data_IF_980535538178
#
_entry.id   IF_980535538178
#
_cell.length_a   1.000
_cell.length_b   1.000
_cell.length_c   1.000
_cell.angle_alpha   90.00
_cell.angle_beta   90.00
_cell.angle_gamma   90.00
#
_symmetry.space_group_name_H-M   'P 1'
#
loop_
_entity.id
_entity.type
_entity.pdbx_description
1 polymer ?
#
# COMPACT_ATOMS: atom_id res chain seq x y z
N UNK A 1 29.20 -50.32 31.81
CA UNK A 1 28.78 -49.40 31.67
C UNK A 1 28.49 -48.49 30.08
N UNK A 2 27.00 -48.36 30.23
CA UNK A 2 26.68 -47.52 29.21
C UNK A 2 26.25 -46.01 29.54
N UNK A 3 26.65 -45.21 29.34
CA UNK A 3 26.23 -44.01 29.69
C UNK A 3 26.08 -42.86 28.28
N UNK A 4 24.21 -42.98 28.13
CA UNK A 4 23.38 -41.97 27.35
C UNK A 4 23.01 -41.07 27.53
N UNK A 5 22.94 -39.53 27.15
CA UNK A 5 22.69 -38.37 27.93
C UNK A 5 20.96 -38.33 27.26
N UNK A 6 20.06 -38.24 28.39
CA UNK A 6 18.94 -37.89 27.81
C UNK A 6 18.16 -36.78 28.33
N UNK A 7 18.11 -36.06 27.73
CA UNK A 7 17.28 -34.53 27.57
C UNK A 7 18.40 -33.56 28.49
N UNK A 8 19.85 -33.84 28.66
CA UNK A 8 20.55 -33.48 29.22
C UNK A 8 20.63 -33.68 30.57
N UNK A 9 20.32 -35.17 30.80
CA UNK A 9 20.75 -35.87 32.48
C UNK A 9 21.17 -37.24 31.87
N UNK A 10 22.14 -37.11 32.88
CA UNK A 10 23.00 -38.72 32.00
C UNK A 10 22.40 -39.83 32.88
N UNK A 11 21.55 -40.37 31.79
CA UNK A 11 21.68 -41.82 32.19
C UNK A 11 22.01 -43.46 31.65
N UNK A 12 22.63 -44.19 33.38
CA UNK A 12 23.53 -44.99 33.17
C UNK A 12 23.02 -46.36 33.32
N UNK A 13 23.43 -46.81 31.69
CA UNK A 13 22.63 -48.76 32.10
C UNK A 13 24.12 -49.35 31.81
N UNK A 14 23.67 -50.09 33.39
CA UNK A 14 24.45 -51.23 33.90
C UNK A 14 23.56 -52.72 33.57
N UNK A 15 24.75 -53.52 33.18
CA UNK A 15 24.49 -54.94 32.75
C UNK A 15 25.22 -56.01 33.85
N UNK A 16 25.02 -56.22 34.70
CA UNK A 16 26.17 -57.38 35.45
C UNK A 16 24.67 -58.29 36.28
N UNK A 17 25.87 -59.40 35.81
CA UNK A 17 25.09 -60.76 36.24
C UNK A 17 24.52 -61.18 35.34
N UNK A 18 23.72 -60.92 34.58
CA UNK A 18 23.12 -61.07 33.81
C UNK A 18 21.81 -60.54 34.53
N UNK A 19 21.78 -59.46 34.63
CA UNK A 19 20.04 -58.36 34.67
C UNK A 19 20.78 -56.86 33.93
N UNK A 20 19.85 -56.40 33.59
CA UNK A 20 20.13 -54.90 33.41
C UNK A 20 19.45 -53.68 34.20
N UNK A 21 19.98 -52.77 34.59
CA UNK A 21 19.38 -51.90 35.24
C UNK A 21 19.61 -50.40 34.07
N UNK A 22 18.59 -49.34 34.79
CA UNK A 22 19.01 -47.73 33.95
C UNK A 22 18.54 -47.50 35.05
N UNK A 23 19.29 -46.43 35.32
CA UNK A 23 19.91 -46.04 36.81
C UNK A 23 19.83 -46.54 37.45
N UNK A 24 19.22 -46.09 38.73
CA UNK A 24 19.14 -47.20 39.88
C UNK A 24 17.96 -48.02 39.55
N UNK A 25 17.00 -48.22 38.43
CA UNK A 25 15.65 -48.99 38.35
C UNK A 25 16.21 -50.56 37.63
N UNK A 26 16.15 -51.90 38.18
CA UNK A 26 16.23 -53.22 37.50
C UNK A 26 15.06 -53.38 36.41
N UNK A 27 15.52 -53.31 35.50
CA UNK A 27 14.16 -54.06 34.35
C UNK A 27 14.26 -55.67 34.76
N UNK A 28 12.72 -55.63 34.08
CA UNK A 28 12.50 -57.17 33.59
C UNK A 28 12.43 -57.55 32.21
N UNK A 29 12.62 -59.15 32.28
CA UNK A 29 12.98 -59.53 30.73
C UNK A 29 11.87 -59.51 30.09
N UNK A 30 12.53 -58.72 28.65
CA UNK A 30 11.24 -58.51 27.81
C UNK A 30 10.65 -57.08 27.67
N UNK A 31 11.13 -56.08 28.95
CA UNK A 31 10.94 -55.03 28.85
C UNK A 31 11.85 -54.25 27.93
N UNK A 32 11.02 -53.22 27.11
CA UNK A 32 11.82 -52.33 26.46
C UNK A 32 12.54 -51.20 26.93
N UNK A 33 13.70 -51.03 26.38
CA UNK A 33 14.38 -50.09 26.87
C UNK A 33 14.37 -49.01 25.61
N UNK A 34 13.78 -47.89 25.93
CA UNK A 34 14.10 -46.41 24.68
C UNK A 34 15.49 -46.13 25.19
N UNK A 35 15.87 -45.76 23.97
CA UNK A 35 17.25 -45.10 23.82
C UNK A 35 17.27 -43.73 23.33
N UNK A 36 16.93 -42.78 23.64
CA UNK A 36 17.16 -41.55 22.79
C UNK A 36 18.15 -41.24 22.34
N UNK A 37 17.91 -40.22 20.73
CA UNK A 37 18.98 -39.38 20.49
C UNK A 37 19.52 -40.78 19.26
N UNK A 38 19.53 -42.36 18.95
CA UNK A 38 19.71 -42.82 17.96
C UNK A 38 17.92 -43.07 17.40
N UNK A 39 18.22 -42.12 16.28
CA UNK A 39 16.60 -41.78 15.71
C UNK A 39 17.07 -42.24 14.41
N UNK A 40 16.23 -43.55 14.71
CA UNK A 40 15.12 -44.82 13.50
C UNK A 40 16.19 -46.46 13.83
N UNK A 41 16.86 -46.66 14.60
CA UNK A 41 16.98 -48.05 15.28
C UNK A 41 16.14 -49.00 16.22
N UNK A 42 15.04 -49.62 15.89
CA UNK A 42 15.05 -50.59 16.89
C UNK A 42 15.76 -51.35 17.82
N UNK A 43 16.08 -51.28 18.39
CA UNK A 43 17.06 -52.60 19.21
C UNK A 43 15.88 -54.05 20.11
N UNK A 44 15.72 -54.80 19.44
CA UNK A 44 15.23 -56.18 19.95
C UNK A 44 16.26 -56.26 20.59
N UNK A 45 16.61 -56.62 21.95
CA UNK A 45 17.78 -57.56 23.01
C UNK A 45 16.90 -59.55 22.54
N UNK A 46 17.25 -59.92 21.97
CA UNK A 46 17.39 -61.67 21.30
C UNK A 46 17.11 -62.16 22.17
N UNK A 47 15.92 -63.07 22.60
CA UNK A 47 15.55 -63.96 23.36
C UNK A 47 15.68 -65.07 22.51
N UNK A 48 16.01 -66.16 22.90
CA UNK A 48 16.84 -67.31 22.25
C UNK A 48 15.96 -67.96 21.11
N UNK A 49 16.64 -67.83 20.16
CA UNK A 49 16.16 -69.14 19.09
C UNK A 49 16.44 -68.13 17.70
N UNK A 50 17.45 -68.39 16.62
CA UNK A 50 17.73 -68.56 15.51
C UNK A 50 17.97 -67.17 14.70
N UNK A 51 18.89 -66.98 14.45
CA UNK A 51 19.21 -66.15 13.18
C UNK A 51 18.98 -65.08 13.09
N UNK A 52 19.84 -63.95 13.76
CA UNK A 52 19.98 -62.18 13.81
C UNK A 52 21.04 -61.92 13.52
N UNK A 53 21.54 -60.96 12.16
CA UNK A 53 22.68 -60.91 11.65
C UNK A 53 22.61 -59.07 12.02
N UNK A 54 23.89 -59.09 12.71
CA UNK A 54 24.49 -57.67 13.48
C UNK A 54 25.38 -56.85 12.07
N UNK A 55 24.27 -55.99 11.67
CA UNK A 55 25.73 -55.19 10.79
C UNK A 55 25.99 -53.93 11.25
N UNK A 56 27.31 -53.98 11.69
CA UNK A 56 28.23 -52.84 12.62
C UNK A 56 29.06 -51.96 11.57
N UNK A 57 29.48 -50.53 11.74
CA UNK A 57 30.37 -50.25 10.97
C UNK A 57 31.86 -50.09 11.86
N UNK A 58 32.70 -50.64 11.58
CA UNK A 58 34.17 -50.92 11.68
C UNK A 58 35.24 -50.40 12.55
N UNK A 59 34.28 -48.54 12.95
CA UNK A 59 35.36 -48.68 13.63
C UNK A 59 34.67 -47.36 15.09
N UNK A 60 33.36 -47.80 15.48
CA UNK A 60 32.60 -47.08 16.19
C UNK A 60 32.57 -47.38 17.79
N UNK A 61 32.86 -48.54 18.10
CA UNK A 61 32.52 -49.42 19.58
C UNK A 61 34.74 -49.05 20.19
N UNK A 62 34.62 -48.73 21.77
CA UNK A 62 35.08 -48.74 22.39
C UNK A 62 34.36 -49.75 23.69
N UNK A 63 34.88 -50.95 23.75
CA UNK A 63 34.31 -51.40 25.00
C UNK A 63 34.77 -51.67 26.37
N UNK A 64 34.32 -51.00 27.24
CA UNK A 64 34.91 -50.32 28.63
C UNK A 64 34.65 -51.90 29.77
N UNK A 65 35.68 -52.89 29.70
CA UNK A 65 35.42 -53.96 30.63
C UNK A 65 35.64 -55.35 29.99
N UNK A 66 36.02 -55.49 28.57
CA UNK A 66 36.24 -56.13 28.02
C UNK A 66 37.52 -56.15 27.35
N UNK A 67 38.70 -57.13 27.88
CA UNK A 67 40.00 -56.50 27.25
C UNK A 67 39.77 -57.22 25.81
N UNK A 68 40.50 -56.44 24.65
CA UNK A 68 40.02 -56.43 23.21
C UNK A 68 41.14 -57.96 22.93
N UNK A 69 42.15 -58.40 23.75
CA UNK A 69 43.04 -59.20 24.04
C UNK A 69 42.16 -60.54 24.34
N UNK A 70 41.64 -60.73 25.16
CA UNK A 70 40.41 -62.30 25.41
C UNK A 70 40.04 -62.49 24.65
N UNK A 71 39.09 -61.32 23.76
CA UNK A 71 38.07 -61.75 22.48
C UNK A 71 38.82 -62.29 21.12
N UNK A 72 39.54 -63.20 20.97
CA UNK A 72 40.40 -63.76 19.67
C UNK A 72 39.21 -64.69 18.71
N UNK A 73 38.55 -63.41 18.14
CA UNK A 73 37.37 -64.55 16.93
C UNK A 73 38.42 -65.37 15.68
N UNK A 74 38.64 -66.40 16.20
CA UNK A 74 39.12 -67.26 15.06
C UNK A 74 38.59 -67.60 14.27
N UNK A 75 38.01 -66.51 13.56
CA UNK A 75 37.24 -67.53 12.55
C UNK A 75 37.84 -68.80 11.58
N UNK A 76 37.95 -69.91 11.56
CA UNK A 76 38.05 -70.96 11.05
C UNK A 76 38.47 -70.40 9.29
N UNK A 77 39.57 -71.04 8.83
CA UNK A 77 40.11 -70.26 7.45
C UNK A 77 39.14 -70.51 6.32
N UNK A 78 38.03 -71.64 6.48
CA UNK A 78 36.66 -71.58 5.81
C UNK A 78 35.64 -70.29 6.15
N UNK A 79 35.77 -70.01 7.49
CA UNK A 79 34.55 -68.89 7.68
C UNK A 79 35.22 -67.21 7.31
N UNK A 80 36.50 -67.42 6.88
CA UNK A 80 37.25 -66.22 6.58
C UNK A 80 37.14 -66.20 5.05
N UNK A 81 37.36 -67.11 4.42
CA UNK A 81 36.74 -67.18 2.84
C UNK A 81 35.49 -66.93 2.25
N UNK A 82 34.22 -67.84 3.35
CA UNK A 82 33.26 -66.97 3.33
C UNK A 82 32.77 -65.69 3.64
N UNK A 83 33.42 -65.10 4.58
CA UNK A 83 33.38 -63.75 4.74
C UNK A 83 33.77 -63.03 3.98
N UNK A 84 34.80 -63.10 3.30
CA UNK A 84 35.76 -62.47 2.12
C UNK A 84 34.46 -62.63 0.08
N UNK A 85 34.52 -63.73 0.45
CA UNK A 85 32.95 -63.90 -0.62
C UNK A 85 31.99 -63.11 -0.43
N UNK A 86 31.33 -62.75 0.87
CA UNK A 86 30.19 -62.09 1.49
C UNK A 86 30.29 -60.57 1.24
N UNK A 87 31.52 -60.20 1.41
CA UNK A 87 31.96 -58.83 1.42
C UNK A 87 32.16 -58.36 0.04
N UNK A 88 32.56 -59.03 -0.45
CA UNK A 88 32.63 -58.72 -2.31
C UNK A 88 31.43 -58.65 -2.90
N UNK A 89 30.14 -59.59 -2.48
CA UNK A 89 28.95 -59.41 -2.78
C UNK A 89 28.15 -58.04 -2.12
N UNK A 90 28.37 -57.70 -1.08
CA UNK A 90 27.98 -56.68 -0.37
C UNK A 90 28.86 -55.63 -0.65
N UNK A 91 29.89 -55.63 -1.62
CA UNK A 91 30.58 -54.07 -2.11
C UNK A 91 30.08 -53.92 -3.61
N UNK A 92 29.83 -54.97 -3.83
CA UNK A 92 28.65 -55.07 -5.74
C UNK A 92 27.34 -54.57 -5.45
N UNK A 93 26.68 -55.16 -4.25
CA UNK A 93 25.25 -54.90 -3.98
C UNK A 93 25.42 -52.88 -3.60
N UNK A 94 26.30 -52.48 -2.93
CA UNK A 94 26.42 -51.20 -2.28
C UNK A 94 26.93 -50.10 -3.87
N UNK A 95 27.87 -51.03 -4.49
CA UNK A 95 28.28 -50.23 -5.81
C UNK A 95 26.94 -49.87 -6.67
N UNK A 96 26.04 -50.86 -6.76
CA UNK A 96 24.88 -50.90 -7.97
C UNK A 96 23.40 -49.75 -6.93
N UNK A 97 23.24 -49.66 -6.05
CA UNK A 97 22.61 -48.96 -4.88
C UNK A 97 22.95 -47.74 -5.22
N UNK A 98 24.68 -47.36 -5.08
CA UNK A 98 24.88 -45.95 -5.62
C UNK A 98 24.25 -45.55 -6.73
N UNK A 99 24.88 -45.86 -7.72
CA UNK A 99 24.99 -46.15 -9.09
C UNK A 99 23.10 -46.05 -9.24
N UNK A 100 22.15 -46.40 -8.83
CA UNK A 100 20.64 -46.25 -8.70
C UNK A 100 20.36 -45.18 -7.92
N UNK A 101 20.87 -44.83 -6.85
CA UNK A 101 20.87 -43.67 -5.79
C UNK A 101 21.17 -42.24 -6.89
N UNK A 102 22.37 -42.45 -7.70
CA UNK A 102 22.73 -41.53 -8.71
C UNK A 102 21.33 -41.07 -9.66
N UNK A 103 21.06 -41.72 -10.07
CA UNK A 103 20.03 -41.72 -11.17
C UNK A 103 18.90 -41.69 -11.03
N UNK A 104 18.48 -41.58 -9.43
CA UNK A 104 16.57 -41.35 -9.40
C UNK A 104 17.20 -40.09 -8.82
N UNK A 105 18.62 -39.50 -8.23
CA UNK A 105 18.71 -38.40 -7.81
C UNK A 105 18.73 -37.31 -8.75
N UNK A 106 19.47 -37.67 -10.49
CA UNK A 106 19.47 -37.20 -11.32
C UNK A 106 17.80 -36.88 -11.92
N UNK A 107 17.27 -37.54 -11.82
CA UNK A 107 16.28 -38.04 -12.25
C UNK A 107 14.86 -37.01 -11.18
N UNK A 108 14.98 -37.26 -10.04
CA UNK A 108 14.57 -35.89 -9.28
C UNK A 108 15.05 -34.82 -9.58
N UNK A 109 15.97 -34.15 -9.75
CA UNK A 109 17.01 -32.77 -10.01
C UNK A 109 16.09 -32.30 -11.22
N UNK A 110 16.34 -33.01 -12.38
CA UNK A 110 15.40 -33.04 -13.71
C UNK A 110 13.85 -32.44 -13.38
N UNK A 111 13.21 -32.96 -12.17
CA UNK A 111 11.41 -32.98 -12.32
C UNK A 111 11.43 -31.57 -11.64
N UNK A 112 12.31 -31.47 -10.64
CA UNK A 112 12.42 -30.04 -9.76
C UNK A 112 12.88 -29.01 -10.69
N UNK A 113 13.70 -29.06 -11.83
CA UNK A 113 13.89 -28.20 -12.49
C UNK A 113 12.79 -27.63 -13.68
N UNK A 114 12.34 -28.91 -13.78
CA UNK A 114 10.99 -28.60 -15.00
C UNK A 114 9.91 -28.12 -14.18
N UNK A 115 9.56 -27.93 -12.43
CA UNK A 115 8.53 -27.76 -11.78
C UNK A 115 8.80 -26.31 -11.60
N UNK A 116 9.65 -26.02 -11.23
CA UNK A 116 10.14 -24.70 -11.28
C UNK A 116 10.53 -23.70 -12.82
N UNK A 117 10.82 -24.19 -13.83
CA UNK A 117 10.46 -23.50 -15.06
C UNK A 117 9.15 -23.11 -15.50
N UNK A 118 8.35 -24.30 -15.14
CA UNK A 118 6.64 -24.40 -15.38
C UNK A 118 6.12 -23.14 -14.69
N UNK A 119 6.43 -23.27 -12.99
CA UNK A 119 6.04 -21.94 -11.97
C UNK A 119 6.41 -20.75 -12.47
N UNK A 120 7.86 -20.22 -13.23
CA UNK A 120 8.70 -19.48 -13.71
C UNK A 120 7.96 -18.89 -14.91
N UNK A 121 7.03 -19.73 -16.02
CA UNK A 121 6.92 -19.09 -16.98
C UNK A 121 5.29 -18.61 -16.54
N UNK A 122 4.51 -19.94 -15.63
CA UNK A 122 3.25 -19.31 -14.91
C UNK A 122 3.75 -17.92 -14.74
N UNK A 123 3.78 -17.25 -13.20
CA UNK A 123 4.78 -16.37 -12.29
C UNK A 123 4.85 -15.28 -13.87
N UNK A 124 5.24 -15.48 -14.62
CA UNK A 124 5.76 -14.68 -16.11
C UNK A 124 3.99 -14.05 -16.66
N UNK A 125 3.97 -15.05 -16.73
CA UNK A 125 2.35 -14.92 -17.29
C UNK A 125 1.08 -14.24 -16.79
N UNK A 126 1.15 -14.30 -15.68
CA UNK A 126 -0.20 -13.67 -14.60
C UNK A 126 1.01 -12.12 -14.51
N UNK A 127 2.12 -11.71 -14.43
CA UNK A 127 2.59 -10.39 -14.33
C UNK A 127 2.73 -9.96 -15.33
N UNK A 128 2.24 -10.45 -16.74
CA UNK A 128 1.89 -9.87 -18.39
C UNK A 128 1.06 -9.41 -18.22
N UNK A 129 -0.20 -10.14 -17.38
CA UNK A 129 -1.68 -10.06 -17.78
C UNK A 129 -1.56 -8.99 -16.55
N UNK A 130 -1.38 -8.85 -15.37
CA UNK A 130 -1.51 -7.67 -14.68
C UNK A 130 -0.66 -6.58 -15.19
N UNK A 131 0.24 -6.73 -15.75
CA UNK A 131 0.64 -5.24 -16.89
C UNK A 131 -0.32 -4.75 -17.51
N UNK A 132 -0.65 -5.45 -18.16
CA UNK A 132 -1.75 -5.19 -19.77
C UNK A 132 -3.20 -4.76 -18.17
N UNK A 133 -3.51 -5.01 -17.12
CA UNK A 133 -4.71 -4.80 -16.60
C UNK A 133 -4.47 -3.33 -16.25
N UNK A 134 -3.37 -3.12 -15.56
CA UNK A 134 -2.90 -1.69 -14.95
C UNK A 134 -2.49 -0.76 -15.88
N UNK A 135 -1.99 -1.24 -17.46
CA UNK A 135 -2.06 -0.35 -18.17
C UNK A 135 -3.08 0.38 -19.05
N UNK A 136 -4.27 -1.29 -18.65
CA UNK A 136 -5.69 -0.12 -19.57
C UNK A 136 -6.21 0.68 -18.19
N UNK A 137 -6.46 0.38 -17.11
CA UNK A 137 -7.09 1.25 -16.20
C UNK A 137 -6.17 2.70 -15.56
N UNK A 138 -5.09 2.77 -16.25
CA UNK A 138 -4.12 4.05 -15.98
C UNK A 138 -4.74 4.65 -17.61
N UNK A 139 -4.73 3.57 -18.26
CA UNK A 139 -5.62 4.41 -19.89
C UNK A 139 -7.07 5.19 -19.74
N UNK A 140 -7.91 4.33 -18.82
CA UNK A 140 -9.40 4.80 -18.55
C UNK A 140 -8.93 6.17 -17.68
N UNK A 141 -8.51 5.99 -16.41
CA UNK A 141 -8.14 6.99 -15.84
C UNK A 141 -7.73 8.08 -16.14
N UNK A 142 -6.86 8.27 -17.34
CA UNK A 142 -6.28 9.26 -18.65
C UNK A 142 -7.40 9.58 -19.24
N UNK A 143 -8.17 9.18 -19.56
CA UNK A 143 -9.39 9.35 -20.61
C UNK A 143 -10.48 10.37 -19.31
N UNK A 144 -10.65 9.44 -18.93
CA UNK A 144 -11.54 9.88 -17.28
C UNK A 144 -11.17 11.72 -17.41
N UNK A 145 -9.99 11.62 -16.90
CA UNK A 145 -9.22 13.24 -16.46
C UNK A 145 -9.57 13.88 -17.41
N UNK A 146 -9.39 13.70 -19.04
CA UNK A 146 -9.01 14.74 -19.75
C UNK A 146 -10.91 15.23 -20.04
N UNK A 147 -11.37 13.84 -20.03
CA UNK A 147 -13.11 14.55 -20.17
C UNK A 147 -13.44 15.38 -18.73
N UNK A 148 -13.37 15.10 -17.09
CA UNK A 148 -12.95 16.10 -16.62
C UNK A 148 -12.76 17.40 -16.79
N UNK A 149 -11.59 17.23 -17.05
CA UNK A 149 -11.10 18.87 -17.74
C UNK A 149 -11.81 19.73 -18.61
N UNK A 150 -11.93 18.69 -19.73
CA UNK A 150 -12.90 19.80 -20.43
C UNK A 150 -14.20 20.03 -19.99
N UNK A 151 -15.17 19.44 -19.24
CA UNK A 151 -16.65 19.97 -18.47
C UNK A 151 -16.17 20.83 -17.69
N UNK A 152 -15.18 20.58 -16.75
CA UNK A 152 -14.64 22.06 -15.46
C UNK A 152 -14.18 23.42 -16.51
N UNK A 153 -14.18 23.16 -17.78
CA UNK A 153 -13.41 24.16 -18.29
C UNK A 153 -14.80 24.87 -19.10
N UNK A 154 -15.78 23.88 -19.76
CA UNK A 154 -16.90 24.48 -19.88
C UNK A 154 -17.75 25.46 -18.97
N UNK A 155 -18.12 24.90 -18.08
CA UNK A 155 -18.71 25.28 -16.78
C UNK A 155 -17.69 26.45 -16.15
N UNK A 156 -16.55 26.48 -16.04
CA UNK A 156 -15.89 27.86 -15.96
C UNK A 156 -16.19 29.14 -17.01
N UNK A 157 -16.24 28.44 -18.53
CA UNK A 157 -16.84 29.32 -19.55
C UNK A 157 -18.27 30.05 -19.18
N UNK A 158 -18.76 29.17 -19.08
CA UNK A 158 -20.33 29.76 -18.57
C UNK A 158 -20.70 30.24 -17.66
N UNK A 159 -20.34 30.20 -16.37
CA UNK A 159 -19.73 31.07 -15.34
C UNK A 159 -19.11 32.08 -15.31
N UNK A 160 -18.23 32.37 -16.68
CA UNK A 160 -17.78 33.63 -16.64
C UNK A 160 -18.81 34.30 -17.57
N UNK A 161 -19.33 33.94 -18.27
CA UNK A 161 -20.28 34.27 -19.55
C UNK A 161 -21.59 35.05 -18.96
N UNK A 162 -22.17 34.29 -17.54
CA UNK A 162 -23.07 34.42 -16.85
C UNK A 162 -22.60 35.70 -15.73
N UNK A 163 -21.48 35.96 -15.56
CA UNK A 163 -21.18 36.84 -14.56
C UNK A 163 -20.89 37.97 -15.82
N UNK A 164 -20.39 37.76 -17.10
CA UNK A 164 -20.06 39.44 -17.86
C UNK A 164 -21.86 39.73 -17.71
N UNK A 165 -22.64 38.87 -18.51
CA UNK A 165 -24.53 39.16 -18.64
C UNK A 165 -24.40 40.07 -17.72
N UNK A 166 -24.32 39.56 -16.28
CA UNK A 166 -25.14 39.94 -14.79
C UNK A 166 -24.30 41.50 -14.90
N UNK A 167 -23.25 41.72 -14.78
CA UNK A 167 -22.19 42.91 -15.58
C UNK A 167 -23.18 43.58 -16.02
N UNK A 168 -23.37 43.46 -17.51
CA UNK A 168 -23.67 44.40 -18.64
C UNK A 168 -25.18 44.68 -18.16
N UNK A 169 -26.04 43.84 -17.93
CA UNK A 169 -27.73 44.00 -17.22
C UNK A 169 -27.60 45.24 -16.12
N UNK A 170 -26.40 44.92 -14.80
CA UNK A 170 -26.41 46.23 -13.82
C UNK A 170 -25.71 47.29 -14.27
N UNK A 171 -24.88 46.86 -15.50
CA UNK A 171 -24.89 48.98 -15.82
C UNK A 171 -25.77 48.98 -16.65
N UNK A 172 -26.23 48.47 -17.66
CA UNK A 172 -27.20 49.39 -18.28
C UNK A 172 -28.52 49.77 -17.46
N UNK A 173 -29.04 48.76 -16.14
CA UNK A 173 -30.18 49.44 -15.07
C UNK A 173 -29.07 50.32 -14.51
N UNK A 174 -28.01 50.62 -14.17
CA UNK A 174 -27.53 52.07 -13.85
C UNK A 174 -27.36 52.75 -14.76
N UNK A 175 -27.70 52.59 -16.13
CA UNK A 175 -27.60 54.23 -16.38
C UNK A 175 -28.68 54.58 -17.05
N UNK A 176 -29.72 53.53 -17.18
CA UNK A 176 -31.35 53.98 -17.04
C UNK A 176 -31.52 54.55 -15.75
N UNK A 177 -31.17 54.19 -14.44
CA UNK A 177 -31.49 54.61 -13.35
C UNK A 177 -30.78 56.30 -13.69
N UNK A 178 -29.38 56.37 -13.47
CA UNK A 178 -29.20 57.91 -13.30
C UNK A 178 -29.30 58.89 -14.58
N UNK A 179 -29.88 57.98 -15.96
CA UNK A 179 -31.00 58.72 -16.96
C UNK A 179 -31.84 59.44 -16.21
N UNK A 180 -32.83 58.64 -15.74
CA UNK A 180 -33.87 58.58 -15.12
C UNK A 180 -33.91 60.38 -13.90
N UNK A 181 -33.21 60.30 -13.34
CA UNK A 181 -32.55 60.93 -12.26
C UNK A 181 -32.18 62.24 -12.76
N UNK A 182 -30.97 62.40 -14.00
CA UNK A 182 -31.21 63.29 -14.59
C UNK A 182 -32.31 63.72 -15.45
N UNK A 183 -33.04 63.46 -15.85
CA UNK A 183 -34.15 64.16 -16.34
C UNK A 183 -35.07 64.67 -15.64
N UNK A 184 -35.41 63.82 -14.04
CA UNK A 184 -36.19 64.71 -13.42
C UNK A 184 -35.47 65.94 -12.68
N UNK A 185 -34.07 66.08 -12.76
CA UNK A 185 -33.56 67.12 -11.68
C UNK A 185 -33.55 68.05 -13.25
N UNK A 186 -33.34 67.90 -14.15
CA UNK A 186 -33.50 68.69 -15.57
C UNK A 186 -34.83 69.44 -15.38
N UNK A 187 -35.60 68.60 -15.16
CA UNK A 187 -37.49 69.04 -15.60
C UNK A 187 -37.33 70.10 -14.11
N UNK A 188 -37.77 69.97 -12.71
CA UNK A 188 -37.25 70.66 -11.87
C UNK A 188 -36.21 72.16 -11.80
N UNK A 189 -35.22 72.08 -12.59
CA UNK A 189 -34.18 73.14 -12.78
C UNK A 189 -35.09 73.95 -13.85
N UNK A 190 -35.67 73.43 -14.88
CA UNK A 190 -36.74 74.41 -15.90
C UNK A 190 -38.11 74.86 -15.12
N UNK A 191 -38.36 74.09 -14.41
CA UNK A 191 -39.64 74.65 -13.71
C UNK A 191 -39.42 75.67 -12.79
N UNK A 192 -38.31 75.43 -12.14
CA UNK A 192 -38.10 76.89 -11.28
C UNK A 192 -37.27 78.05 -11.94
N UNK A 193 -37.32 77.99 -12.80
CA UNK A 193 -36.27 78.94 -14.22
C UNK A 193 -35.04 79.23 -13.92
N UNK A 194 -34.35 78.29 -13.40
CA UNK A 194 -32.84 77.98 -12.90
C UNK A 194 -32.08 77.70 -14.56
N UNK A 195 -32.46 77.46 -15.25
CA UNK A 195 -32.13 77.21 -16.82
C UNK A 195 -33.30 77.54 -17.63
N UNK A 196 -32.62 78.36 -19.05
CA UNK A 196 -33.16 78.61 -20.12
C UNK A 196 -33.57 77.50 -21.22
N UNK A 197 -32.19 77.34 -21.47
CA UNK A 197 -32.12 76.09 -22.37
C UNK A 197 -31.73 74.31 -21.89
N UNK A 198 -32.66 73.88 -21.57
CA UNK A 198 -32.29 72.22 -21.35
C UNK A 198 -31.23 71.41 -21.77
N UNK A 199 -31.06 72.12 -23.04
CA UNK A 199 -29.76 71.40 -23.65
C UNK A 199 -28.54 71.83 -23.39
N UNK A 200 -28.07 73.04 -22.93
CA UNK A 200 -26.99 73.83 -22.48
C UNK A 200 -26.88 74.56 -21.04
N UNK A 201 -26.82 73.64 -19.81
CA UNK A 201 -26.97 73.73 -18.26
C UNK A 201 -25.56 72.87 -18.11
N UNK A 202 -25.01 73.50 -16.79
CA UNK A 202 -24.71 72.73 -15.38
C UNK A 202 -24.75 73.31 -14.40
N UNK A 203 -25.02 71.87 -13.66
CA UNK A 203 -25.46 71.87 -12.55
C UNK A 203 -24.71 70.78 -11.77
N UNK A 204 -24.10 71.95 -10.39
CA UNK A 204 -23.16 71.16 -9.27
C UNK A 204 -23.88 71.23 -7.99
N UNK A 205 -24.11 70.33 -7.22
CA UNK A 205 -24.91 70.00 -6.00
C UNK A 205 -23.67 69.28 -5.18
N UNK A 206 -23.68 69.93 -3.83
CA UNK A 206 -23.14 69.49 -2.77
C UNK A 206 -23.64 69.88 -1.32
N UNK A 207 -23.17 69.02 -0.13
CA UNK A 207 -23.50 69.19 1.11
C UNK A 207 -23.87 70.16 1.53
N UNK A 208 -23.03 71.23 0.72
CA UNK A 208 -22.63 72.77 1.21
C UNK A 208 -22.98 73.74 -0.02
N UNK A 209 -23.27 73.56 -1.28
CA UNK A 209 -23.56 74.78 -1.60
C UNK A 209 -24.20 74.10 -2.99
N UNK A 210 -24.83 74.71 -3.76
CA UNK A 210 -25.59 74.19 -5.12
C UNK A 210 -25.55 75.56 -6.22
N UNK A 211 -24.99 75.10 -6.73
CA UNK A 211 -24.20 76.33 -8.44
C UNK A 211 -25.33 75.62 -9.53
N UNK A 212 -25.24 76.30 -10.13
CA UNK A 212 -26.21 76.15 -11.91
C UNK A 212 -25.29 77.67 -12.62
N UNK A 213 -25.23 76.85 -13.53
CA UNK A 213 -24.46 77.30 -15.06
C UNK A 213 -23.05 78.43 -14.07
N UNK A 214 -22.62 77.68 -13.10
CA UNK A 214 -21.46 78.67 -12.26
C UNK A 214 -22.16 79.91 -11.60
N UNK A 215 -23.46 79.96 -11.06
CA UNK A 215 -24.24 80.83 -9.97
C UNK A 215 -24.39 80.22 -9.23
N UNK A 216 -24.09 80.63 -7.91
CA UNK A 216 -24.99 80.11 -6.07
C UNK A 216 -25.35 80.12 -5.82
N UNK A 217 -26.82 79.13 -6.04
CA UNK A 217 -28.08 79.37 -5.46
C UNK A 217 -28.30 80.08 -4.51
N UNK A 218 -29.41 80.40 -3.81
CA UNK A 218 -30.51 80.55 -2.42
C UNK A 218 -30.10 78.97 -1.88
N UNK A 219 -30.08 79.61 -0.56
CA UNK A 219 -29.94 78.63 0.82
C UNK A 219 -31.04 77.44 0.95
N UNK A 220 -32.16 78.04 0.18
CA UNK A 220 -33.90 77.87 0.16
C UNK A 220 -34.16 76.90 -1.38
N UNK A 221 -33.23 77.21 -2.10
CA UNK A 221 -33.13 76.21 -3.27
C UNK A 221 -31.78 75.19 -3.17
N UNK A 222 -30.89 75.29 -2.77
CA UNK A 222 -30.20 74.22 -2.12
C UNK A 222 -31.41 73.66 -1.15
N UNK A 223 -31.83 73.73 -0.32
CA UNK A 223 -32.38 72.24 0.58
C UNK A 223 -33.46 71.65 0.07
N UNK A 224 -34.29 72.43 -0.89
CA UNK A 224 -35.15 71.58 -2.28
C UNK A 224 -34.51 70.82 -2.57
N UNK A 225 -33.32 70.98 -3.53
CA UNK A 225 -32.72 69.87 -4.55
C UNK A 225 -32.11 68.94 -3.68
N UNK A 226 -32.01 69.24 -2.19
CA UNK A 226 -31.26 68.20 -1.37
C UNK A 226 -31.81 67.56 -1.02
N UNK A 227 -33.11 67.57 -0.72
CA UNK A 227 -34.55 66.95 -0.53
C UNK A 227 -34.97 66.31 -1.44
N UNK A 228 -34.99 66.59 -2.79
CA UNK A 228 -35.25 65.80 -4.10
C UNK A 228 -34.42 64.87 -4.46
N UNK A 229 -32.70 65.01 -4.20
CA UNK A 229 -31.89 63.98 -3.88
C UNK A 229 -32.15 62.78 -3.18
N UNK A 230 -32.49 63.05 -1.50
CA UNK A 230 -33.07 61.92 -1.10
C UNK A 230 -33.85 61.14 -1.44
N UNK A 231 -35.21 62.43 -2.14
CA UNK A 231 -36.24 61.54 -2.32
C UNK A 231 -36.44 60.53 -3.44
N UNK A 232 -35.19 60.68 -4.40
CA UNK A 232 -34.66 59.76 -5.48
C UNK A 232 -33.80 59.08 -5.62
N UNK A 233 -32.88 59.04 -4.75
CA UNK A 233 -31.65 58.40 -4.24
C UNK A 233 -32.02 57.33 -3.38
N UNK A 234 -32.62 57.81 -2.43
CA UNK A 234 -33.04 57.42 -0.73
C UNK A 234 -31.85 57.63 0.17
N UNK A 235 -30.88 58.27 -0.12
CA UNK A 235 -29.52 58.72 0.43
C UNK A 235 -29.46 59.99 0.62
N UNK A 236 -28.69 60.18 2.19
CA UNK A 236 -28.69 61.77 2.08
C UNK A 236 -27.54 61.82 1.73
N UNK A 237 -27.29 62.84 0.99
CA UNK A 237 -25.69 63.39 1.03
C UNK A 237 -24.83 64.03 1.38
N UNK A 238 -23.59 62.91 1.52
CA UNK A 238 -22.56 62.80 2.62
C UNK A 238 -21.66 64.18 2.38
N UNK A 239 -20.83 64.51 3.24
CA UNK A 239 -19.86 65.59 3.23
C UNK A 239 -19.16 65.87 1.88
N UNK A 240 -18.70 64.32 1.42
CA UNK A 240 -18.02 63.89 0.56
C UNK A 240 -18.34 64.03 -0.85
N UNK A 241 -19.75 64.15 -0.88
CA UNK A 241 -20.36 63.52 -2.38
C UNK A 241 -20.73 64.90 -2.84
N UNK A 242 -20.28 64.61 -4.28
CA UNK A 242 -20.97 65.55 -5.15
C UNK A 242 -22.14 64.89 -6.25
N UNK A 243 -23.07 65.73 -6.85
CA UNK A 243 -23.60 65.33 -8.08
C UNK A 243 -23.42 66.37 -8.61
N UNK A 244 -22.79 66.77 -10.01
CA UNK A 244 -22.63 67.16 -10.85
C UNK A 244 -23.15 66.44 -12.64
N UNK A 245 -23.72 67.57 -13.19
CA UNK A 245 -24.46 67.11 -14.22
C UNK A 245 -24.14 68.31 -15.17
N UNK A 246 -23.30 68.41 -16.64
CA UNK A 246 -23.36 69.05 -17.62
C UNK A 246 -24.04 68.36 -19.17
N UNK A 247 -24.50 69.48 -19.33
CA UNK A 247 -24.85 69.23 -20.89
C UNK A 247 -24.76 70.55 -21.62
N UNK A 248 -23.65 69.94 -22.80
CA UNK A 248 -23.39 70.92 -23.89
C UNK A 248 -23.64 70.31 -25.19
N UNK A 249 -24.48 71.08 -26.08
CA UNK A 249 -24.72 71.22 -27.23
C UNK A 249 -23.62 71.25 -28.21
#
# INVERSE_FOLDING_TARGET
IIRIDRNGQPTEIIVKDGEVWVGNQKLEEGEPVEVPELAGGYYFFPGNEGEDHFYFAPNDFHFEGIDPAEFQFRFSDEDRVNWEKDIARYQEDIARMKDEMQEMNETRRAEQLERIRGQEKALHEEMREMERQQRNALRDVRKQQREMARDMRRAQDEVIRQQQEAERQMQRAKRLHESSFGARMKAELKRDGLIEDPLNYSLELTSGKMTVNGKKQSKELHRKYLQLYREMTGKEMGKKDSFSVSERN
#
